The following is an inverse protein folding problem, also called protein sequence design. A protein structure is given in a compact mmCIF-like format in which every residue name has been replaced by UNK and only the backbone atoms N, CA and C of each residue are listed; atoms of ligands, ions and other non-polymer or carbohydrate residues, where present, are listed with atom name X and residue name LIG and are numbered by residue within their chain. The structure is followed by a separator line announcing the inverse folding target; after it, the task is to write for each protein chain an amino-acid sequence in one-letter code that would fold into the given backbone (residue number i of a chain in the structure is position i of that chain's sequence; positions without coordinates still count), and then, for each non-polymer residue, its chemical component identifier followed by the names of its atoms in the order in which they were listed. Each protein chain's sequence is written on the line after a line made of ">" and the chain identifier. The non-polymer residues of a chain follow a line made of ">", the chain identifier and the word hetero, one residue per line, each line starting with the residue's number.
data_IF_633806674320
#
_entry.id   IF_633806674320
#
_cell.length_a   1.000
_cell.length_b   1.000
_cell.length_c   1.000
_cell.angle_alpha   90.00
_cell.angle_beta   90.00
_cell.angle_gamma   90.00
#
_symmetry.space_group_name_H-M   'P 1'
#
loop_
_entity.id
_entity.type
_entity.pdbx_description
1 polymer ?
#
# COMPACT_ATOMS: atom_id res chain seq x y z
N UNK A 1 -17.16 -12.95 -4.83
CA UNK A 1 -16.02 -12.90 -5.68
C UNK A 1 -14.59 -13.13 -5.69
N UNK A 2 -14.29 -14.47 -5.91
CA UNK A 2 -12.74 -14.65 -6.13
C UNK A 2 -11.64 -13.16 -6.28
N UNK A 3 -10.69 -12.66 -5.27
CA UNK A 3 -10.39 -11.59 -5.52
C UNK A 3 -9.04 -12.00 -6.46
N UNK A 4 -8.55 -10.34 -7.72
CA UNK A 4 -7.55 -10.98 -8.72
C UNK A 4 -6.48 -10.59 -7.81
N UNK A 5 -5.18 -11.30 -7.33
CA UNK A 5 -4.13 -10.72 -7.02
C UNK A 5 -3.82 -9.73 -7.77
N UNK A 6 -2.79 -8.95 -7.40
CA UNK A 6 -1.81 -7.76 -8.35
C UNK A 6 -0.66 -8.76 -8.29
N UNK A 7 -0.03 -8.64 -9.58
CA UNK A 7 0.74 -9.56 -10.58
C UNK A 7 1.65 -8.55 -11.22
N UNK A 8 2.79 -7.82 -10.51
CA UNK A 8 3.90 -6.91 -10.66
C UNK A 8 4.73 -7.51 -12.13
N UNK A 9 5.28 -7.35 -12.38
CA UNK A 9 6.29 -7.33 -13.97
C UNK A 9 7.21 -8.08 -13.87
N UNK A 10 8.04 -7.73 -12.55
CA UNK A 10 9.39 -8.12 -11.47
C UNK A 10 8.62 -8.40 -10.37
N UNK A 11 10.01 -8.84 -10.15
CA UNK A 11 9.94 -9.17 -8.60
C UNK A 11 10.26 -8.11 -7.50
N UNK A 12 9.39 -7.62 -6.62
CA UNK A 12 9.57 -6.74 -5.88
C UNK A 12 10.80 -6.79 -4.37
N UNK A 13 12.17 -7.12 -5.30
CA UNK A 13 13.12 -6.77 -4.86
C UNK A 13 13.59 -5.19 -4.93
N UNK A 14 13.27 -4.57 -4.80
CA UNK A 14 13.36 -3.07 -6.14
C UNK A 14 14.89 -2.74 -5.27
N UNK A 15 15.94 -3.37 -4.13
CA UNK A 15 17.31 -2.75 -4.18
C UNK A 15 17.91 -3.61 -5.31
N UNK A 16 17.68 -5.31 -5.95
CA UNK A 16 18.17 -5.88 -6.85
C UNK A 16 17.80 -5.37 -8.23
N UNK A 17 16.92 -4.35 -8.09
CA UNK A 17 16.27 -4.16 -10.17
C UNK A 17 17.63 -3.16 -10.55
N UNK A 18 17.75 -3.19 -11.63
CA UNK A 18 18.40 -2.45 -12.35
C UNK A 18 17.17 -0.43 -12.91
N UNK A 19 17.93 0.32 -12.84
CA UNK A 19 17.38 1.45 -12.83
C UNK A 19 16.44 1.61 -13.94
N UNK A 20 16.55 0.49 -14.98
CA UNK A 20 15.30 0.46 -16.23
C UNK A 20 14.29 -0.67 -15.87
N UNK A 21 14.44 -1.33 -15.07
CA UNK A 21 13.54 -1.99 -14.40
C UNK A 21 12.89 -1.60 -13.49
N UNK A 22 13.65 -0.84 -12.61
CA UNK A 22 12.78 0.02 -11.90
C UNK A 22 11.84 1.22 -12.44
N UNK A 23 12.04 1.71 -13.73
CA UNK A 23 11.72 2.48 -14.63
C UNK A 23 10.40 2.07 -15.01
N UNK A 24 10.23 0.93 -15.67
CA UNK A 24 9.14 -0.33 -15.93
C UNK A 24 7.93 -0.35 -14.63
N UNK A 25 8.32 -0.72 -13.52
CA UNK A 25 7.96 -1.36 -12.92
C UNK A 25 6.96 0.12 -12.62
N UNK A 26 7.26 1.15 -11.81
CA UNK A 26 6.70 2.62 -11.85
C UNK A 26 5.58 3.43 -13.54
N UNK A 27 6.27 2.88 -14.63
CA UNK A 27 5.08 3.09 -15.52
C UNK A 27 4.11 2.28 -15.48
N UNK A 28 4.48 1.24 -15.15
CA UNK A 28 3.20 0.05 -14.82
C UNK A 28 2.74 -0.10 -13.88
N UNK A 29 2.76 0.65 -12.32
CA UNK A 29 2.24 1.10 -11.84
C UNK A 29 1.13 1.92 -11.33
N UNK A 30 1.19 3.17 -12.80
CA UNK A 30 0.58 4.18 -12.90
C UNK A 30 -0.39 3.62 -13.98
N UNK A 31 -0.14 2.86 -14.54
CA UNK A 31 -0.63 2.80 -16.14
C UNK A 31 -1.78 1.72 -15.08
N UNK A 32 -1.70 0.46 -14.47
CA UNK A 32 -2.76 -0.36 -14.03
C UNK A 32 -3.81 0.34 -12.68
N UNK A 33 -3.31 1.61 -12.09
CA UNK A 33 -3.99 2.06 -11.03
C UNK A 33 -5.83 2.09 -11.27
N UNK A 34 -6.17 2.70 -12.29
CA UNK A 34 -7.84 2.99 -13.12
C UNK A 34 -7.94 1.17 -12.45
N UNK A 35 -7.56 0.17 -13.38
CA UNK A 35 -8.22 -0.68 -13.25
C UNK A 35 -8.21 -1.57 -11.98
N UNK A 36 -6.98 -1.58 -11.03
CA UNK A 36 -7.00 -2.07 -9.83
C UNK A 36 -7.53 -0.84 -8.99
N UNK A 37 -8.24 0.22 -9.52
CA UNK A 37 -9.08 1.03 -8.31
C UNK A 37 -10.80 -0.06 -8.52
N UNK A 38 -10.87 0.08 -9.55
CA UNK A 38 -12.37 -0.78 -10.68
C UNK A 38 -12.59 -2.20 -9.40
N UNK A 39 -11.33 -3.09 -9.79
CA UNK A 39 -11.26 -4.19 -8.83
C UNK A 39 -11.29 -4.05 -7.54
N UNK A 40 -11.01 -2.82 -6.95
CA UNK A 40 -11.22 -2.77 -5.29
C UNK A 40 -12.51 -2.52 -4.94
N UNK A 41 -13.13 -1.29 -5.96
CA UNK A 41 -14.44 -1.41 -5.86
C UNK A 41 -15.59 -2.06 -5.94
N UNK A 42 -15.15 -2.80 -7.05
CA UNK A 42 -16.06 -4.23 -6.94
C UNK A 42 -15.93 -5.12 -6.16
N UNK A 43 -14.55 -5.65 -5.33
CA UNK A 43 -14.55 -6.29 -3.98
C UNK A 43 -15.32 -5.66 -2.51
N UNK A 44 -15.10 -4.54 -2.61
CA UNK A 44 -15.50 -3.74 -1.50
C UNK A 44 -17.17 -3.56 -2.05
N UNK A 45 -17.84 -3.23 -2.55
CA UNK A 45 -19.14 -3.99 -3.20
C UNK A 45 -19.70 -4.96 -2.93
N UNK A 46 -18.96 -6.20 -3.41
CA UNK A 46 -19.22 -7.57 -2.87
C UNK A 46 -19.42 -7.43 -1.72
N UNK A 47 -18.77 -7.32 -0.46
CA UNK A 47 -18.77 -7.42 0.24
C UNK A 47 -20.17 -6.82 1.34
N UNK A 48 -21.07 -7.43 2.26
CA UNK A 48 -21.79 -7.46 3.34
C UNK A 48 -21.69 -5.68 3.61
N UNK A 49 -22.47 -5.27 4.13
CA UNK A 49 -22.58 -3.55 4.49
C UNK A 49 -22.20 -2.79 3.37
N UNK A 50 -21.29 -2.53 2.48
CA UNK A 50 -20.35 -1.83 1.89
C UNK A 50 -20.76 -2.11 0.08
N UNK A 51 -22.03 -2.03 -0.14
CA UNK A 51 -22.51 -2.18 -1.57
C UNK A 51 -23.08 -0.77 -2.23
N UNK A 52 -23.20 0.01 -1.30
CA UNK A 52 -23.15 1.74 -2.05
C UNK A 52 -21.61 2.42 -2.16
N UNK A 53 -20.02 1.56 -1.53
CA UNK A 53 -19.03 2.12 -1.35
C UNK A 53 -18.74 2.43 -2.79
N UNK A 54 -18.18 4.04 -3.10
CA UNK A 54 -17.65 4.32 -4.19
C UNK A 54 -16.57 4.74 -4.27
N UNK A 55 -15.34 4.38 -5.60
CA UNK A 55 -14.12 5.01 -5.46
C UNK A 55 -13.76 6.37 -6.23
N UNK A 56 -15.39 7.18 -5.41
CA UNK A 56 -15.13 8.81 -5.87
C UNK A 56 -13.93 9.90 -6.05
N UNK A 57 -12.95 9.34 -5.44
CA UNK A 57 -11.97 10.11 -4.98
C UNK A 57 -12.02 10.99 -3.64
N UNK A 58 -13.25 11.09 -2.86
CA UNK A 58 -13.61 11.82 -1.80
C UNK A 58 -13.12 11.32 -0.52
N UNK A 59 -12.45 12.45 0.31
CA UNK A 59 -11.67 12.29 1.14
C UNK A 59 -12.65 11.02 2.18
N UNK A 60 -13.76 11.41 2.40
CA UNK A 60 -15.09 10.45 3.14
C UNK A 60 -14.87 9.19 2.83
N UNK A 61 -14.71 8.35 1.69
CA UNK A 61 -14.43 7.23 1.31
C UNK A 61 -13.73 6.80 1.74
N UNK A 62 -12.18 7.34 2.31
CA UNK A 62 -10.99 6.32 2.96
C UNK A 62 -11.61 5.91 4.44
N UNK A 63 -12.74 6.50 4.94
CA UNK A 63 -12.77 5.56 6.37
C UNK A 63 -13.70 4.82 6.18
N UNK A 64 -14.66 4.54 5.37
CA UNK A 64 -15.04 3.41 5.42
C UNK A 64 -14.38 2.24 4.15
N UNK A 65 -13.49 2.58 3.66
CA UNK A 65 -12.51 1.76 2.81
C UNK A 65 -11.72 0.97 3.87
N UNK A 66 -10.82 2.46 4.97
CA UNK A 66 -10.08 1.69 5.86
C UNK A 66 -10.85 0.82 6.61
N UNK A 67 -11.97 0.77 7.51
CA UNK A 67 -12.77 -0.16 7.95
C UNK A 67 -13.02 -1.30 7.25
N UNK A 68 -13.44 -1.51 5.90
CA UNK A 68 -13.87 -2.38 5.37
C UNK A 68 -12.85 -3.47 5.00
N UNK A 69 -11.43 -2.89 4.87
CA UNK A 69 -9.87 -3.26 5.09
C UNK A 69 -9.44 -4.08 6.11
N UNK A 70 -9.63 -3.18 7.09
CA UNK A 70 -9.37 -4.07 8.06
C UNK A 70 -10.01 -5.22 8.79
N UNK A 71 -11.46 -5.78 7.94
CA UNK A 71 -12.14 -6.42 8.24
C UNK A 71 -11.61 -7.83 7.27
N UNK A 72 -10.99 -6.95 6.35
CA UNK A 72 -10.54 -8.45 4.99
C UNK A 72 -8.65 -8.71 5.34
N UNK A 73 -8.18 -8.32 6.37
CA UNK A 73 -6.88 -8.74 6.63
C UNK A 73 -7.16 -10.04 7.31
N UNK A 74 -5.74 -10.98 6.69
CA UNK A 74 -5.41 -12.38 7.02
C UNK A 74 -4.33 -12.97 7.16
N UNK A 75 -3.73 -13.20 8.13
CA UNK A 75 -2.91 -13.58 8.21
C UNK A 75 -2.42 -15.36 7.65
N UNK A 76 -1.45 -15.98 7.57
CA UNK A 76 -0.78 -17.23 7.77
C UNK A 76 0.43 -17.66 8.45
N UNK A 77 0.64 -18.93 8.21
CA UNK A 77 1.78 -19.36 8.88
C UNK A 77 3.01 -18.81 7.51
N UNK A 78 4.07 -18.38 8.49
CA UNK A 78 5.38 -18.47 7.73
C UNK A 78 5.87 -19.27 7.48
N UNK A 79 6.62 -20.05 6.01
CA UNK A 79 7.41 -20.96 6.04
C UNK A 79 8.57 -20.98 6.68
N UNK A 80 9.27 -21.74 6.85
CA UNK A 80 10.29 -22.32 7.29
C UNK A 80 11.36 -21.39 6.13
N UNK A 81 11.72 -21.62 5.67
CA UNK A 81 12.55 -20.78 4.43
C UNK A 81 12.27 -19.21 4.48
N UNK A 82 11.29 -18.46 4.56
CA UNK A 82 10.90 -17.24 5.02
C UNK A 82 11.38 -17.26 6.30
N UNK A 83 10.99 -17.48 6.91
CA UNK A 83 11.75 -17.49 8.68
C UNK A 83 13.47 -16.92 8.75
N UNK A 84 13.68 -18.09 7.88
CA UNK A 84 15.30 -18.31 7.56
C UNK A 84 16.13 -17.01 7.08
N UNK A 85 15.19 -16.42 6.15
CA UNK A 85 15.69 -15.46 5.16
C UNK A 85 15.52 -14.65 6.04
N UNK A 86 14.73 -14.47 6.80
CA UNK A 86 14.63 -12.99 7.57
C UNK A 86 15.41 -12.69 8.57
N UNK A 87 15.70 -14.07 9.60
CA UNK A 87 17.03 -14.31 10.47
C UNK A 87 18.20 -13.92 9.57
N UNK A 88 18.62 -14.67 8.49
CA UNK A 88 19.58 -14.39 7.96
C UNK A 88 20.04 -12.72 7.59
N UNK A 89 19.16 -11.85 8.02
CA UNK A 89 19.37 -10.42 7.20
C UNK A 89 19.30 -9.79 8.46
N UNK A 90 19.37 -10.06 9.35
CA UNK A 90 19.18 -9.90 11.44
C UNK A 90 20.34 -8.94 11.47
N UNK A 91 20.47 -8.32 11.75
CA UNK A 91 22.12 -7.62 12.67
C UNK A 91 22.27 -8.30 13.51
N UNK A 92 21.16 -8.55 14.49
CA UNK A 92 20.70 -8.83 15.46
C UNK A 92 19.81 -9.77 15.99
N UNK A 93 19.91 -11.11 17.10
CA UNK A 93 18.92 -11.66 17.70
C UNK A 93 17.45 -11.31 17.68
N UNK A 94 16.83 -11.10 16.82
CA UNK A 94 15.11 -10.90 17.39
C UNK A 94 14.34 -11.87 16.58
N UNK A 95 12.94 -11.97 17.78
CA UNK A 95 12.20 -12.61 17.60
C UNK A 95 11.60 -12.30 16.32
N UNK A 96 11.32 -13.64 14.99
CA UNK A 96 10.66 -13.41 13.59
C UNK A 96 9.36 -13.75 13.61
N UNK A 97 8.42 -12.64 13.78
CA UNK A 97 7.01 -12.90 13.90
C UNK A 97 6.26 -14.55 13.23
N UNK A 98 5.68 -15.32 13.68
CA UNK A 98 5.04 -16.44 13.13
C UNK A 98 4.40 -16.38 12.24
N UNK A 99 3.70 -15.07 11.77
CA UNK A 99 2.34 -15.06 10.56
C UNK A 99 3.07 -13.61 9.60
N UNK A 100 2.69 -14.33 8.59
CA UNK A 100 2.68 -13.17 7.57
C UNK A 100 1.38 -12.70 6.78
N UNK A 101 1.32 -11.74 5.89
CA UNK A 101 -0.47 -11.24 5.83
C UNK A 101 -0.20 -12.34 4.51
N UNK A 102 -1.27 -12.74 4.20
CA UNK A 102 -1.86 -13.71 3.05
C UNK A 102 -1.79 -12.70 1.53
N UNK A 103 -1.36 -13.59 0.47
CA UNK A 103 -1.02 -12.73 -0.55
C UNK A 103 -2.15 -11.87 -1.35
N UNK A 104 -3.38 -12.34 -0.93
CA UNK A 104 -4.70 -11.73 -1.13
C UNK A 104 -4.60 -10.30 -0.14
N UNK A 105 -4.35 -10.44 1.17
CA UNK A 105 -4.20 -9.23 2.10
C UNK A 105 -3.11 -8.23 1.44
N UNK A 106 -2.24 -8.55 0.93
CA UNK A 106 -0.95 -7.39 0.32
C UNK A 106 -1.76 -6.91 -0.92
N UNK A 107 -2.18 -8.14 -1.77
CA UNK A 107 -2.90 -7.40 -3.01
C UNK A 107 -3.42 -6.63 -2.64
N UNK A 108 -5.04 -6.66 -1.53
CA UNK A 108 -5.78 -5.43 -1.45
C UNK A 108 -5.18 -4.25 -0.96
N UNK A 109 -4.00 -4.27 0.19
CA UNK A 109 -3.01 -3.53 0.60
C UNK A 109 -2.69 -2.58 -0.31
N UNK A 110 -1.82 -3.29 -1.83
CA UNK A 110 -1.44 -2.67 -2.33
C UNK A 110 -2.75 -1.71 -3.49
N UNK A 111 -3.29 -2.04 -4.03
CA UNK A 111 -4.69 -1.56 -4.49
C UNK A 111 -5.53 -0.39 -2.75
N UNK A 112 -5.83 -0.55 -2.58
CA UNK A 112 -5.99 -0.05 -1.39
C UNK A 112 -4.73 1.41 -1.33
N UNK A 113 -3.73 1.44 -1.22
CA UNK A 113 -2.52 2.06 -1.13
C UNK A 113 -2.62 3.22 -2.30
N UNK A 114 -2.82 2.57 -3.52
CA UNK A 114 -3.52 2.72 -5.27
C UNK A 114 -4.28 3.83 -5.11
N UNK A 115 -5.72 3.78 -4.34
CA UNK A 115 -6.51 4.17 -4.08
C UNK A 115 -6.06 5.38 -3.40
N UNK A 116 -5.80 5.52 -1.88
CA UNK A 116 -5.56 6.60 -1.09
C UNK A 116 -4.31 7.65 -1.46
N UNK A 117 -3.44 6.89 -2.52
CA UNK A 117 -2.32 8.13 -3.36
C UNK A 117 -3.58 8.86 -4.07
N UNK A 118 -4.15 8.20 -4.95
CA UNK A 118 -5.20 8.71 -5.79
C UNK A 118 -6.05 9.95 -5.43
N UNK A 119 -6.35 9.64 -4.15
CA UNK A 119 -7.19 10.72 -3.56
C UNK A 119 -6.83 11.75 -3.49
N UNK A 120 -4.95 11.69 -2.49
CA UNK A 120 -4.37 12.53 -2.38
C UNK A 120 -4.13 13.79 -3.94
N UNK A 121 -3.70 12.92 -4.33
CA UNK A 121 -3.75 13.98 -5.74
C UNK A 121 -4.89 14.26 -6.27
N UNK A 122 -5.94 13.89 -5.94
CA UNK A 122 -7.00 14.34 -6.88
C UNK A 122 -7.40 15.32 -5.74
N UNK A 123 -7.18 15.81 -4.74
CA UNK A 123 -7.79 16.45 -3.67
C UNK A 123 -6.30 17.85 -3.52
N UNK A 124 -4.89 17.72 -4.17
CA UNK A 124 -4.07 18.49 -3.95
C UNK A 124 -2.95 18.24 -4.94
N UNK A 125 -3.62 19.22 -6.27
CA UNK A 125 -2.89 19.67 -7.26
C UNK A 125 -0.51 19.63 -7.23
N UNK A 126 -0.33 20.38 -6.49
CA UNK A 126 0.82 20.54 -5.98
C UNK A 126 1.47 18.79 -5.91
N UNK A 127 0.81 18.01 -5.62
CA UNK A 127 1.32 16.47 -5.37
C UNK A 127 1.33 15.62 -6.86
N UNK A 128 1.96 14.54 -7.11
CA UNK A 128 2.13 14.35 -8.03
C UNK A 128 2.52 12.49 -7.76
N UNK A 129 2.82 11.68 -8.17
CA UNK A 129 3.70 9.92 -8.02
C UNK A 129 4.92 10.40 -8.97
N UNK A 130 6.06 10.43 -8.06
CA UNK A 130 7.46 10.01 -7.81
C UNK A 130 7.92 8.47 -8.20
N UNK A 131 8.80 8.51 -8.07
CA UNK A 131 9.97 7.62 -7.26
C UNK A 131 11.68 8.02 -7.14
N UNK A 132 12.04 7.26 -6.31
CA UNK A 132 13.61 7.87 -6.15
C UNK A 132 14.77 6.79 -6.21
N UNK A 133 15.57 7.14 -7.43
CA UNK A 133 16.62 6.27 -7.52
C UNK A 133 18.07 6.64 -7.22
N UNK A 134 18.24 7.60 -6.43
CA UNK A 134 19.57 7.98 -6.53
C UNK A 134 20.48 7.61 -5.26
N UNK A 135 19.53 6.61 -4.26
CA UNK A 135 20.48 6.02 -3.00
C UNK A 135 19.51 4.70 -2.48
N UNK A 136 20.64 3.76 -2.95
CA UNK A 136 19.95 1.89 -2.37
C UNK A 136 19.67 2.30 -1.13
N UNK A 137 20.06 3.25 0.10
CA UNK A 137 19.89 3.37 1.27
C UNK A 137 18.37 4.13 1.39
N UNK A 138 18.05 4.28 0.63
CA UNK A 138 16.22 5.20 0.85
C UNK A 138 15.23 3.95 0.75
N UNK A 139 14.55 4.16 2.09
CA UNK A 139 13.84 2.82 2.49
C UNK A 139 13.01 2.80 1.12
N UNK A 140 12.35 3.41 0.39
CA UNK A 140 11.07 3.14 -0.91
C UNK A 140 11.98 3.15 -1.79
N UNK A 141 13.52 3.17 -1.95
CA UNK A 141 14.21 3.28 -3.38
C UNK A 141 13.28 2.45 -4.27
N UNK A 142 13.44 3.29 -5.28
CA UNK A 142 12.76 2.68 -6.73
C UNK A 142 11.46 1.92 -6.70
N UNK A 143 10.18 2.36 -5.29
CA UNK A 143 9.02 2.57 -5.37
C UNK A 143 8.11 3.62 -5.90
N UNK A 144 6.85 3.32 -6.06
CA UNK A 144 6.38 4.00 -6.52
C UNK A 144 6.11 5.56 -5.09
N UNK A 145 5.82 6.82 -4.93
CA UNK A 145 5.72 7.54 -4.06
C UNK A 145 5.53 8.38 -4.04
N UNK A 146 4.57 9.39 -3.28
CA UNK A 146 3.82 10.76 -3.79
C UNK A 146 4.78 11.65 -3.34
N UNK A 147 4.84 12.49 -3.83
CA UNK A 147 6.16 13.95 -3.88
C UNK A 147 5.63 14.87 -4.16
N UNK A 148 5.74 16.30 -3.94
CA UNK A 148 4.61 17.60 -3.56
C UNK A 148 4.99 17.93 -2.27
N UNK A 149 5.29 17.10 -1.23
CA UNK A 149 5.55 18.10 0.13
C UNK A 149 6.14 18.47 0.82
N UNK A 150 7.06 19.80 0.01
CA UNK A 150 8.21 20.42 0.33
C UNK A 150 9.54 18.72 0.30
N UNK A 151 10.31 18.74 1.41
CA UNK A 151 11.28 17.64 1.25
C UNK A 151 10.29 16.28 1.90
N UNK A 152 9.44 16.30 1.94
CA UNK A 152 8.61 15.01 2.41
C UNK A 152 7.97 14.14 1.46
N UNK A 153 8.15 12.88 2.14
CA UNK A 153 7.69 12.06 0.77
C UNK A 153 6.79 10.87 1.36
N UNK A 154 5.93 10.41 0.72
CA UNK A 154 5.05 9.24 1.23
C UNK A 154 4.86 7.96 0.20
N UNK A 155 4.53 6.81 0.49
CA UNK A 155 4.92 5.81 0.10
C UNK A 155 3.18 5.18 0.55
N UNK A 156 2.07 5.57 -0.39
CA UNK A 156 0.80 4.93 0.04
C UNK A 156 0.61 3.72 -0.07
N UNK A 157 1.67 2.57 -0.95
CA UNK A 157 1.45 1.14 -0.36
C UNK A 157 2.21 0.88 0.76
N UNK A 158 3.46 1.33 1.49
CA UNK A 158 3.49 1.26 2.56
C UNK A 158 2.49 1.53 3.69
N UNK A 159 2.07 2.99 3.58
CA UNK A 159 0.95 3.15 4.41
C UNK A 159 -0.04 2.04 4.52
N UNK A 160 -0.82 1.04 3.57
CA UNK A 160 -1.87 -0.08 3.91
C UNK A 160 -1.30 -1.12 4.25
N UNK A 161 -0.08 -0.99 3.62
CA UNK A 161 0.78 -2.78 4.06
C UNK A 161 0.92 -2.90 6.14
N UNK A 162 1.54 -1.23 6.20
CA UNK A 162 1.80 -1.37 7.68
C UNK A 162 0.30 -1.21 8.48
N UNK A 163 -0.72 -0.63 7.56
CA UNK A 163 -2.14 -0.42 8.17
C UNK A 163 -2.14 -1.93 8.75
N UNK A 164 -2.62 -2.93 7.43
CA UNK A 164 -2.69 -4.41 7.40
C UNK A 164 -2.01 -4.66 8.62
N UNK A 165 -1.21 -5.03 8.79
CA UNK A 165 0.38 -5.64 9.78
C UNK A 165 -0.40 -4.79 11.51
N UNK A 166 -0.31 -3.48 11.51
CA UNK A 166 -1.08 -2.97 12.28
C UNK A 166 -2.42 -3.53 12.92
N UNK A 167 -3.38 -4.30 12.27
CA UNK A 167 -4.75 -4.43 12.15
C UNK A 167 -4.71 -6.12 12.84
N UNK A 168 -3.33 -6.59 11.90
CA UNK A 168 -2.97 -8.12 12.20
C UNK A 168 -2.41 -8.26 13.91
N UNK A 169 -1.99 -7.25 14.02
CA UNK A 169 -1.39 -7.59 15.95
C UNK A 169 -2.41 -6.99 16.80
N UNK A 170 -3.73 -6.05 16.57
CA UNK A 170 -4.23 -5.56 17.02
C UNK A 170 -4.20 -4.32 17.87
N UNK A 171 -3.34 -3.68 16.94
CA UNK A 171 -2.66 -2.18 17.36
C UNK A 171 -2.86 -0.89 16.74
N UNK A 172 -3.95 -1.56 15.59
CA UNK A 172 -4.63 -0.36 14.80
C UNK A 172 -6.17 -0.70 14.21
N UNK A 173 -6.47 0.34 13.85
CA UNK A 173 -8.36 -0.21 12.87
C UNK A 173 -8.47 0.55 11.52
N UNK A 174 -9.28 0.63 10.89
CA UNK A 174 -9.01 0.86 9.70
C UNK A 174 -9.52 2.41 9.68
N UNK A 175 -10.21 3.05 10.86
CA UNK A 175 -9.74 3.95 10.77
C UNK A 175 -8.52 5.33 11.09
N UNK A 176 -7.51 4.23 11.17
CA UNK A 176 -6.13 4.82 10.90
C UNK A 176 -5.76 5.48 8.95
N UNK A 177 -6.15 4.67 7.77
CA UNK A 177 -6.18 5.00 6.54
C UNK A 177 -6.87 6.67 6.34
N UNK A 178 -7.63 7.40 7.33
CA UNK A 178 -8.35 8.80 6.95
C UNK A 178 -7.52 9.14 8.35
N UNK A 179 -7.06 8.69 9.01
CA UNK A 179 -6.50 9.89 10.03
C UNK A 179 -4.49 10.42 9.03
N UNK A 180 -4.39 9.31 8.74
CA UNK A 180 -3.14 9.26 7.63
C UNK A 180 -3.30 10.42 6.44
N UNK A 181 -4.19 10.07 5.83
CA UNK A 181 -4.80 11.15 4.60
C UNK A 181 -5.08 13.06 5.42
N UNK A 182 -5.80 12.46 6.77
CA UNK A 182 -5.89 13.84 7.11
C UNK A 182 -4.56 14.81 7.32
N UNK A 183 -3.55 14.04 8.37
CA UNK A 183 -1.84 14.56 8.07
C UNK A 183 -1.63 15.19 6.98
N UNK A 184 -1.48 13.94 5.80
CA UNK A 184 -0.50 14.71 4.49
C UNK A 184 -1.58 15.37 4.17
N UNK A 185 -2.72 15.49 3.93
CA UNK A 185 -3.38 16.73 3.28
C UNK A 185 -3.09 17.99 4.19
N UNK A 186 -2.99 17.88 5.19
CA UNK A 186 -2.25 19.28 5.97
C UNK A 186 -1.57 19.94 5.39
N UNK A 187 -0.45 18.48 5.70
CA UNK A 187 1.03 18.81 5.00
C UNK A 187 1.50 19.51 3.77
N UNK A 188 0.30 19.01 2.48
CA UNK A 188 0.21 19.53 1.25
C UNK A 188 -0.30 20.61 1.28
N UNK A 189 -0.72 21.29 2.16
CA UNK A 189 -1.37 22.57 2.26
C UNK A 189 -0.18 23.83 2.26
N UNK A 190 0.59 23.50 3.02
CA UNK A 190 1.91 24.12 3.85
C UNK A 190 2.80 24.47 2.47
#
# INVERSE_FOLDING_TARGET
>A
MTYQLVSPPCALDFVALTKQELKKYNEWFIAIVPERVATLQSCVNASAGHGSWSANFDPASLIELGDWFASQVSTRDRTQSEALAIEARLTFPMNVPHEELTDETVSKAIDVGMYFGTVLLKNHPSLRWGFKTESKRFADYGQPVIVGFGSAILNPVRIAVTLAYGVAAGTQSGSRLGQVYKFWSETAGD
#
